data_IF_785090250294
#
_entry.id   IF_785090250294
#
_cell.length_a   1.000
_cell.length_b   1.000
_cell.length_c   1.000
_cell.angle_alpha   90.00
_cell.angle_beta   90.00
_cell.angle_gamma   90.00
#
_symmetry.space_group_name_H-M   'P 1'
#
loop_
_entity.id
_entity.type
_entity.pdbx_description
1 polymer ?
#
# COMPACT_ATOMS: atom_id res chain seq x y z
N UNK A 1 -5.79 6.54 -50.17
CA UNK A 1 -5.93 5.23 -50.91
C UNK A 1 -6.09 4.50 -49.87
N UNK A 2 -7.52 3.79 -50.59
CA UNK A 2 -8.13 3.01 -50.56
C UNK A 2 -7.74 1.25 -51.11
N UNK A 3 -8.03 0.39 -49.47
CA UNK A 3 -8.34 -0.91 -50.02
C UNK A 3 -8.85 -1.54 -48.92
N UNK A 4 -10.10 -1.97 -49.24
CA UNK A 4 -10.78 -2.85 -48.92
C UNK A 4 -10.01 -4.55 -49.00
N UNK A 5 -10.53 -5.42 -48.02
CA UNK A 5 -10.91 -7.01 -48.58
C UNK A 5 -10.65 -7.85 -46.64
N UNK A 6 -11.59 -8.29 -45.88
CA UNK A 6 -12.51 -9.45 -46.64
C UNK A 6 -12.29 -10.41 -46.28
N UNK A 7 -12.69 -11.47 -45.59
CA UNK A 7 -13.00 -12.58 -45.82
C UNK A 7 -13.27 -13.48 -44.55
N UNK A 8 -14.87 -13.68 -44.57
CA UNK A 8 -15.11 -14.72 -43.18
C UNK A 8 -15.02 -15.87 -43.35
N UNK A 9 -14.64 -17.34 -42.53
CA UNK A 9 -15.10 -18.31 -42.81
C UNK A 9 -15.30 -18.66 -41.31
N UNK A 10 -16.69 -19.73 -41.55
CA UNK A 10 -16.88 -20.31 -40.59
C UNK A 10 -16.97 -21.69 -40.44
N UNK A 11 -16.91 -22.64 -39.30
CA UNK A 11 -16.82 -24.16 -39.41
C UNK A 11 -17.12 -24.44 -38.34
N UNK A 12 -18.69 -24.75 -38.10
CA UNK A 12 -18.90 -25.77 -37.11
C UNK A 12 -18.98 -27.05 -37.01
N UNK A 13 -18.48 -27.64 -35.98
CA UNK A 13 -19.01 -29.16 -35.98
C UNK A 13 -19.35 -29.28 -34.50
N UNK A 14 -20.71 -30.10 -34.50
CA UNK A 14 -21.47 -30.64 -33.56
C UNK A 14 -20.92 -32.14 -33.15
N UNK A 15 -20.81 -32.58 -31.77
CA UNK A 15 -20.55 -33.74 -31.50
C UNK A 15 -21.19 -33.59 -29.81
N UNK A 16 -22.61 -34.44 -29.79
CA UNK A 16 -23.15 -35.04 -28.93
C UNK A 16 -22.56 -36.15 -28.43
N UNK A 17 -22.23 -36.67 -27.13
CA UNK A 17 -22.49 -37.89 -26.39
C UNK A 17 -23.31 -37.42 -25.43
N UNK A 18 -24.19 -38.71 -24.86
CA UNK A 18 -24.99 -38.68 -23.92
C UNK A 18 -24.24 -40.33 -23.21
N UNK A 19 -24.27 -40.13 -21.62
CA UNK A 19 -23.80 -41.57 -20.92
C UNK A 19 -24.90 -41.30 -19.51
N UNK A 20 -25.35 -41.87 -19.58
CA UNK A 20 -26.34 -41.60 -18.47
C UNK A 20 -25.80 -43.10 -17.27
N UNK A 21 -25.39 -43.41 -16.26
CA UNK A 21 -24.63 -43.94 -15.17
C UNK A 21 -25.23 -43.70 -13.95
N UNK A 22 -26.54 -44.94 -13.39
CA UNK A 22 -26.69 -44.77 -11.80
C UNK A 22 -25.92 -45.33 -11.01
N UNK A 23 -25.73 -45.54 -10.25
CA UNK A 23 -25.61 -46.81 -8.87
C UNK A 23 -25.05 -45.50 -7.83
N UNK A 24 -26.24 -45.91 -6.76
CA UNK A 24 -26.38 -45.34 -5.14
C UNK A 24 -24.76 -46.11 -4.54
N UNK A 25 -24.31 -45.16 -3.76
CA UNK A 25 -24.17 -45.79 -2.45
C UNK A 25 -23.77 -44.98 -1.38
N UNK A 26 -24.47 -44.56 -0.21
CA UNK A 26 -24.25 -44.16 0.91
C UNK A 26 -22.82 -44.15 1.73
N UNK A 27 -22.06 -43.48 2.09
CA UNK A 27 -21.48 -43.07 2.98
C UNK A 27 -20.74 -41.76 3.55
N UNK A 28 -21.16 -41.42 4.95
CA UNK A 28 -21.05 -40.59 5.55
C UNK A 28 -19.35 -40.33 5.40
N UNK A 29 -18.95 -39.19 5.33
CA UNK A 29 -17.89 -38.61 5.74
C UNK A 29 -17.76 -36.93 5.59
N UNK A 30 -17.34 -36.55 7.12
CA UNK A 30 -17.08 -35.58 7.86
C UNK A 30 -16.61 -34.44 6.37
N UNK A 31 -17.14 -33.48 6.78
CA UNK A 31 -16.60 -32.17 6.00
C UNK A 31 -15.76 -31.31 6.38
N UNK A 32 -14.31 -31.86 5.95
CA UNK A 32 -12.99 -31.22 6.44
C UNK A 32 -13.08 -29.85 5.63
N UNK A 33 -13.64 -28.52 6.07
CA UNK A 33 -13.55 -27.23 6.01
C UNK A 33 -11.99 -27.25 6.38
N UNK A 34 -11.14 -27.09 5.12
CA UNK A 34 -9.99 -26.45 4.60
C UNK A 34 -10.44 -25.53 4.37
N UNK A 35 -10.19 -24.29 5.04
CA UNK A 35 -10.28 -23.02 5.24
C UNK A 35 -9.19 -22.68 4.01
N UNK A 36 -9.74 -22.40 2.12
CA UNK A 36 -8.43 -22.07 1.74
C UNK A 36 -8.01 -20.44 2.12
N UNK A 37 -6.41 -20.62 2.82
CA UNK A 37 -5.79 -19.22 3.03
C UNK A 37 -6.36 -18.61 1.39
N UNK A 38 -7.01 -17.51 1.91
CA UNK A 38 -7.21 -16.33 0.66
C UNK A 38 -5.94 -15.93 -0.01
N UNK A 39 -5.55 -16.41 -1.54
CA UNK A 39 -4.39 -15.47 -1.90
C UNK A 39 -4.98 -14.42 -1.97
N UNK A 40 -3.44 -13.67 -1.66
CA UNK A 40 -3.80 -12.03 -1.73
C UNK A 40 -4.20 -11.81 -3.14
N UNK A 41 -5.14 -10.29 -3.12
CA UNK A 41 -6.19 -10.03 -4.08
C UNK A 41 -5.02 -9.22 -4.59
N UNK A 42 -4.33 -9.64 -5.78
CA UNK A 42 -3.19 -8.93 -6.50
C UNK A 42 -3.97 -7.77 -7.22
N UNK A 43 -5.23 -7.74 -7.38
CA UNK A 43 -6.42 -6.42 -7.62
C UNK A 43 -6.23 -5.18 -7.10
N UNK A 44 -5.38 -5.07 -6.01
CA UNK A 44 -5.69 -3.71 -5.29
C UNK A 44 -4.65 -3.01 -5.93
N UNK A 45 -5.09 -1.73 -6.03
CA UNK A 45 -4.74 -0.67 -7.07
C UNK A 45 -4.55 0.37 -5.72
N UNK A 46 -3.32 1.46 -6.13
CA UNK A 46 -3.52 2.47 -5.52
C UNK A 46 -3.85 3.66 -6.11
N UNK A 47 -5.03 3.92 -5.26
CA UNK A 47 -5.79 5.19 -6.11
C UNK A 47 -5.13 6.73 -6.51
N UNK A 48 -4.62 7.04 -7.74
CA UNK A 48 -4.17 8.00 -8.07
C UNK A 48 -4.44 9.62 -8.06
N UNK A 49 -6.41 9.65 -7.57
CA UNK A 49 -6.91 10.72 -7.22
C UNK A 49 -6.63 11.48 -5.92
N UNK A 50 -6.24 12.88 -6.23
CA UNK A 50 -5.90 13.45 -5.08
C UNK A 50 -6.49 13.43 -4.11
N UNK A 51 -6.81 13.68 -2.67
CA UNK A 51 -8.12 14.26 -1.82
C UNK A 51 -8.40 15.40 -1.72
N UNK A 52 -9.60 15.87 -1.43
CA UNK A 52 -9.97 17.71 -1.44
C UNK A 52 -8.94 18.01 -1.01
N UNK A 53 -8.39 19.51 -1.11
CA UNK A 53 -7.55 20.36 -0.26
C UNK A 53 -8.03 20.83 0.79
N UNK A 54 -9.14 21.15 1.48
CA UNK A 54 -9.95 21.45 2.28
C UNK A 54 -9.87 19.97 3.42
N UNK A 55 -9.79 18.99 3.21
CA UNK A 55 -9.93 17.80 4.14
C UNK A 55 -9.13 18.03 4.94
N UNK A 56 -9.87 17.58 6.33
CA UNK A 56 -9.29 17.97 7.86
C UNK A 56 -8.18 17.17 7.70
N UNK A 57 -6.96 16.86 8.52
CA UNK A 57 -5.99 16.65 9.21
C UNK A 57 -6.77 15.67 9.84
N UNK A 58 -5.95 13.96 10.40
CA UNK A 58 -6.14 13.59 10.61
C UNK A 58 -5.26 13.37 11.94
N UNK A 59 -3.57 13.40 11.51
CA UNK A 59 -2.78 14.07 12.30
C UNK A 59 -2.54 15.21 11.93
N UNK A 60 -2.07 15.94 12.95
CA UNK A 60 -0.92 16.91 12.76
C UNK A 60 -0.03 16.62 14.22
N UNK A 61 1.17 17.10 13.55
CA UNK A 61 2.57 16.83 14.72
C UNK A 61 3.77 18.44 14.70
N UNK A 62 3.45 19.18 15.85
CA UNK A 62 4.13 20.08 15.61
C UNK A 62 5.80 19.76 15.80
N UNK A 63 6.89 20.02 14.59
CA UNK A 63 7.85 19.49 14.78
C UNK A 63 8.96 20.49 15.70
N UNK A 64 10.66 19.87 15.89
CA UNK A 64 11.64 20.97 16.41
C UNK A 64 11.20 22.41 15.49
N UNK A 65 11.27 22.18 14.09
CA UNK A 65 10.72 23.10 13.26
C UNK A 65 9.74 22.66 12.24
N UNK A 66 9.25 24.12 11.75
CA UNK A 66 7.61 23.70 10.94
C UNK A 66 6.65 22.84 11.35
N UNK A 67 5.60 22.09 10.91
CA UNK A 67 4.52 21.44 11.35
C UNK A 67 4.07 20.55 10.06
N UNK A 68 3.97 19.09 10.52
CA UNK A 68 3.28 18.45 9.51
C UNK A 68 1.46 17.79 9.70
N UNK A 69 1.09 18.28 8.66
CA UNK A 69 -0.30 17.77 8.72
C UNK A 69 -0.60 16.69 7.81
N UNK A 70 -1.78 15.76 8.31
CA UNK A 70 -1.73 14.63 7.44
C UNK A 70 -3.10 13.74 7.59
N UNK A 71 -3.50 13.31 6.18
CA UNK A 71 -5.07 12.92 5.59
C UNK A 71 -4.49 11.35 5.44
N UNK A 72 -5.03 10.29 5.96
CA UNK A 72 -4.83 9.06 5.20
C UNK A 72 -5.83 8.77 3.57
N UNK A 73 -5.12 7.82 3.11
CA UNK A 73 -5.88 7.62 2.18
C UNK A 73 -6.98 6.77 2.42
N UNK A 74 -8.08 7.05 1.08
CA UNK A 74 -9.35 6.56 0.96
C UNK A 74 -9.05 5.30 0.01
N UNK A 75 -10.51 4.57 -0.11
CA UNK A 75 -10.37 3.33 -1.23
C UNK A 75 -10.63 4.40 -2.83
N UNK A 76 -10.85 5.35 -2.81
CA UNK A 76 -10.52 6.58 -3.83
C UNK A 76 -9.72 7.41 -4.16
N UNK A 77 -8.85 8.35 -3.13
CA UNK A 77 -7.85 8.79 -2.81
C UNK A 77 -6.68 8.49 -2.44
N UNK A 78 -5.65 9.11 -2.76
CA UNK A 78 -4.61 9.43 -2.13
C UNK A 78 -4.44 9.87 -0.72
N UNK A 79 -3.19 9.89 0.03
CA UNK A 79 -3.01 10.31 0.88
C UNK A 79 -2.99 11.84 0.63
N UNK A 80 -3.25 12.71 1.54
CA UNK A 80 -2.79 14.26 1.80
C UNK A 80 -1.66 14.69 2.90
N UNK A 81 -0.68 14.86 2.17
CA UNK A 81 0.40 15.79 3.74
C UNK A 81 1.14 16.77 3.35
N UNK A 82 0.77 17.73 4.25
CA UNK A 82 1.04 18.96 4.15
C UNK A 82 1.76 19.35 5.25
N UNK A 83 3.39 20.46 4.31
CA UNK A 83 4.54 20.49 5.37
C UNK A 83 4.82 21.55 5.74
N UNK A 84 4.27 22.62 6.85
CA UNK A 84 5.28 23.49 6.80
C UNK A 84 6.63 23.58 7.14
N UNK A 85 7.84 24.04 5.89
CA UNK A 85 8.80 23.49 5.69
C UNK A 85 10.15 24.98 6.38
N UNK A 86 10.89 24.67 7.16
CA UNK A 86 11.49 23.24 7.01
C UNK A 86 10.88 22.29 8.17
N UNK A 87 10.76 21.28 7.93
CA UNK A 87 10.19 20.51 9.17
C UNK A 87 11.23 19.24 9.58
N UNK A 88 11.23 19.27 10.79
CA UNK A 88 12.02 18.19 11.98
C UNK A 88 11.33 17.79 13.10
N UNK A 89 11.84 16.53 13.31
CA UNK A 89 11.28 15.49 14.68
C UNK A 89 12.37 15.29 15.22
N UNK A 90 12.05 15.49 16.53
CA UNK A 90 13.71 14.68 17.03
C UNK A 90 13.81 13.25 17.79
N UNK A 91 12.60 12.51 17.16
CA UNK A 91 12.01 11.32 16.92
C UNK A 91 11.19 10.39 16.04
N UNK A 92 11.89 9.73 15.77
CA UNK A 92 10.68 8.99 14.80
C UNK A 92 8.91 8.87 15.98
N UNK A 93 8.44 9.31 14.88
CA UNK A 93 6.81 8.95 15.60
C UNK A 93 6.00 8.74 14.49
N UNK A 94 5.33 7.36 15.02
CA UNK A 94 3.83 6.90 14.03
C UNK A 94 2.74 6.76 14.74
N UNK A 95 1.79 7.38 13.61
CA UNK A 95 0.51 7.34 13.92
C UNK A 95 -0.66 6.86 13.29
N UNK A 96 -1.02 5.56 13.89
CA UNK A 96 -2.24 5.04 12.79
C UNK A 96 -3.14 6.38 12.67
N UNK A 97 -3.77 6.33 11.40
CA UNK A 97 -4.97 7.25 11.33
C UNK A 97 -5.98 6.68 10.82
N UNK A 98 -5.85 5.38 10.43
CA UNK A 98 -6.95 4.20 10.15
C UNK A 98 -6.95 3.32 10.71
N UNK A 99 -7.42 2.61 11.39
CA UNK A 99 -7.05 1.08 12.29
C UNK A 99 -7.58 0.19 10.89
N UNK A 100 -7.15 -0.97 10.77
CA UNK A 100 -7.71 -2.07 9.92
C UNK A 100 -7.95 -3.07 10.58
N UNK A 101 -8.39 -4.30 10.05
CA UNK A 101 -9.46 -5.26 10.92
C UNK A 101 -8.68 -6.49 10.59
N UNK A 102 -7.77 -6.94 9.29
CA UNK A 102 -6.55 -7.88 9.32
C UNK A 102 -5.74 -8.18 10.15
N UNK A 103 -5.42 -9.35 9.59
CA UNK A 103 -3.99 -9.96 10.24
C UNK A 103 -3.22 -8.94 10.69
N UNK A 104 -2.29 -9.11 12.10
CA UNK A 104 -1.05 -7.66 12.61
C UNK A 104 0.06 -8.31 11.55
N UNK A 105 0.67 -7.34 11.20
CA UNK A 105 1.93 -7.19 10.52
C UNK A 105 3.33 -7.62 11.53
N UNK A 106 3.85 -8.78 11.27
CA UNK A 106 5.16 -9.19 11.90
C UNK A 106 5.99 -8.45 11.35
N UNK A 107 7.38 -8.79 12.17
CA UNK A 107 8.33 -8.22 12.19
C UNK A 107 9.04 -8.77 10.79
N UNK A 108 8.80 -10.09 10.86
CA UNK A 108 9.15 -10.80 8.90
C UNK A 108 8.49 -10.89 8.18
N UNK A 109 7.14 -10.28 8.43
CA UNK A 109 6.78 -10.22 6.81
C UNK A 109 6.89 -9.63 5.90
N UNK A 110 6.45 -9.67 4.96
CA UNK A 110 6.08 -9.30 3.27
C UNK A 110 5.12 -8.70 3.41
N UNK A 111 5.31 -7.21 3.69
CA UNK A 111 4.10 -6.33 3.01
C UNK A 111 3.52 -6.14 1.45
N UNK A 112 2.27 -5.98 1.28
CA UNK A 112 2.05 -4.70 0.23
C UNK A 112 1.16 -3.75 0.54
N UNK A 113 1.76 -2.67 0.17
CA UNK A 113 1.23 -1.40 0.62
C UNK A 113 1.06 -0.14 -0.41
N UNK A 114 0.24 0.86 -0.25
CA UNK A 114 0.21 2.08 -0.75
C UNK A 114 0.91 3.13 -0.12
N UNK A 115 1.87 3.87 -0.89
CA UNK A 115 2.79 4.84 0.19
C UNK A 115 2.73 6.90 -0.55
N UNK A 116 2.87 6.94 -0.34
CA UNK A 116 3.63 8.35 -0.46
C UNK A 116 4.75 8.94 0.48
N UNK A 117 5.94 9.31 0.22
CA UNK A 117 7.09 9.59 0.99
C UNK A 117 7.55 11.07 0.55
N UNK A 118 7.58 12.10 1.85
CA UNK A 118 7.81 13.35 1.52
C UNK A 118 8.76 14.07 2.06
N UNK A 119 10.07 14.52 1.30
CA UNK A 119 10.90 15.55 2.19
C UNK A 119 10.63 16.56 3.15
N UNK A 120 11.08 16.36 4.34
CA UNK A 120 10.41 17.46 5.72
C UNK A 120 11.25 18.67 5.27
N UNK A 121 12.45 18.86 4.58
CA UNK A 121 13.20 20.00 4.59
C UNK A 121 12.73 20.90 3.29
N UNK A 122 11.64 20.50 2.10
CA UNK A 122 11.32 21.26 1.32
C UNK A 122 9.70 20.98 1.00
N UNK A 123 9.25 19.72 1.49
CA UNK A 123 8.02 19.25 1.39
C UNK A 123 7.72 18.18 -0.26
N UNK A 124 8.72 18.08 -0.77
CA UNK A 124 8.91 17.82 -2.45
C UNK A 124 8.40 16.09 -2.05
N UNK A 125 7.70 14.99 -2.42
CA UNK A 125 7.66 13.94 -3.01
C UNK A 125 8.74 13.35 -3.63
N UNK A 126 9.26 12.54 -3.11
CA UNK A 126 10.88 11.73 -3.29
C UNK A 126 10.26 10.48 -3.75
N UNK A 127 9.05 10.01 -3.32
CA UNK A 127 8.92 8.05 -4.01
C UNK A 127 7.27 7.86 -3.95
N UNK A 128 6.44 7.40 -4.61
CA UNK A 128 5.20 7.93 -4.48
C UNK A 128 4.54 5.77 -4.98
N UNK A 129 3.84 5.05 -4.75
CA UNK A 129 3.09 3.90 -5.02
C UNK A 129 2.26 4.83 -5.63
N UNK A 130 1.46 5.51 -5.43
CA UNK A 130 -0.08 6.55 -5.47
C UNK A 130 -0.04 7.05 -6.95
N UNK A 131 1.30 7.90 -6.91
CA UNK A 131 1.53 8.64 -8.30
C UNK A 131 1.48 7.33 -9.69
N UNK A 132 2.26 6.29 -9.13
CA UNK A 132 2.25 5.14 -9.96
C UNK A 132 0.92 4.62 -10.22
N UNK A 133 0.02 4.34 -9.97
CA UNK A 133 -1.15 3.72 -9.00
C UNK A 133 -0.99 2.04 -8.96
N UNK A 134 -0.16 1.54 -8.58
CA UNK A 134 0.74 0.50 -8.46
C UNK A 134 0.87 -0.04 -7.00
N UNK A 135 0.78 -0.65 -6.32
CA UNK A 135 1.08 -0.96 -4.87
C UNK A 135 2.58 -1.76 -4.91
N UNK A 136 3.09 -1.54 -4.09
CA UNK A 136 4.19 -2.03 -3.73
C UNK A 136 4.80 -3.22 -2.53
N UNK A 137 5.58 -4.26 -2.98
CA UNK A 137 5.50 -5.22 -1.86
C UNK A 137 6.89 -5.13 -1.57
N UNK A 138 7.61 -5.30 0.30
CA UNK A 138 9.03 -5.17 0.59
C UNK A 138 8.61 -6.23 2.16
N UNK A 139 10.03 -7.11 2.09
CA UNK A 139 10.46 -7.42 3.27
C UNK A 139 9.95 -6.22 4.48
N UNK A 140 9.88 -6.54 5.57
CA UNK A 140 9.84 -5.42 6.85
C UNK A 140 10.84 -5.29 6.91
N UNK A 141 11.80 -6.32 7.06
CA UNK A 141 12.97 -6.00 7.69
C UNK A 141 13.83 -5.50 6.45
N UNK A 142 13.64 -5.33 5.23
CA UNK A 142 14.49 -4.81 4.29
C UNK A 142 14.22 -3.24 3.95
N UNK A 143 13.23 -2.77 4.62
CA UNK A 143 13.12 -1.36 4.75
C UNK A 143 13.60 -0.63 5.45
N UNK A 144 14.17 0.84 5.41
CA UNK A 144 14.11 1.84 6.67
C UNK A 144 13.81 1.81 7.79
N UNK A 145 14.25 1.30 8.88
CA UNK A 145 14.40 1.57 10.47
C UNK A 145 12.44 2.13 10.92
N UNK A 146 12.62 3.30 10.51
CA UNK A 146 11.48 4.00 10.64
C UNK A 146 10.29 3.60 10.16
N UNK A 147 10.27 3.25 8.49
CA UNK A 147 9.13 2.90 7.91
C UNK A 147 8.82 0.95 9.09
N UNK A 148 10.20 0.58 8.57
CA UNK A 148 9.64 -1.12 9.45
C UNK A 148 8.59 -0.52 11.26
N UNK A 149 9.36 0.13 11.78
CA UNK A 149 8.17 0.90 12.64
C UNK A 149 6.77 1.24 12.53
N UNK A 150 6.61 1.55 11.62
CA UNK A 150 5.13 2.53 11.56
C UNK A 150 4.68 0.29 10.80
N UNK A 151 5.09 -0.29 10.02
CA UNK A 151 4.39 -1.36 9.84
C UNK A 151 4.12 -2.44 10.86
N UNK A 152 4.84 -2.46 11.99
CA UNK A 152 5.39 -3.81 12.87
C UNK A 152 4.14 -3.37 13.90
N UNK A 153 3.02 -4.40 14.20
CA UNK A 153 1.88 -4.39 15.19
C UNK A 153 0.76 -3.87 14.46
N UNK A 154 0.98 -3.15 13.20
CA UNK A 154 -0.14 -2.68 12.57
C UNK A 154 -1.19 -4.14 11.95
N UNK A 155 -2.31 -3.60 11.66
CA UNK A 155 -3.16 -4.40 11.02
C UNK A 155 -3.28 -4.44 9.70
N UNK A 156 -3.49 -5.23 8.73
CA UNK A 156 -3.94 -5.28 7.29
C UNK A 156 -4.77 -4.15 7.69
N UNK A 157 -5.24 -3.18 6.33
CA UNK A 157 -6.18 -2.43 6.00
C UNK A 157 -6.29 -0.91 6.88
N UNK A 158 -5.01 -0.91 7.70
CA UNK A 158 -4.93 -0.03 8.18
C UNK A 158 -3.99 1.34 7.22
N UNK A 159 -4.47 2.81 8.07
CA UNK A 159 -3.68 3.42 6.73
C UNK A 159 -2.53 4.54 8.09
N UNK A 160 -1.06 4.11 7.93
CA UNK A 160 -0.19 4.94 9.06
C UNK A 160 0.41 5.86 8.50
N UNK A 161 0.51 6.82 9.64
CA UNK A 161 1.72 8.22 9.04
C UNK A 161 2.48 7.78 9.66
N UNK A 162 3.58 8.37 9.63
CA UNK A 162 5.23 8.05 10.15
C UNK A 162 6.19 9.52 9.93
N UNK A 163 6.35 10.34 10.85
CA UNK A 163 7.58 11.55 10.54
C UNK A 163 8.83 10.46 11.08
N UNK A 164 9.93 10.47 10.14
CA UNK A 164 11.26 9.64 10.49
C UNK A 164 12.58 10.18 10.44
N UNK A 165 12.93 10.50 11.87
CA UNK A 165 14.49 11.20 11.79
C UNK A 165 15.53 10.50 10.81
N UNK A 166 16.89 11.05 10.96
CA UNK A 166 18.13 10.79 9.42
C UNK A 166 18.64 9.52 10.31
N UNK A 167 18.42 8.94 11.68
CA UNK A 167 18.94 7.74 12.07
C UNK A 167 18.21 6.65 11.64
N UNK A 168 17.15 6.60 11.56
CA UNK A 168 15.61 5.61 11.11
C UNK A 168 15.82 5.64 9.73
N UNK A 169 15.74 6.51 8.95
CA UNK A 169 15.60 6.74 7.60
C UNK A 169 17.14 6.87 6.70
N UNK A 170 17.70 7.89 6.35
CA UNK A 170 18.76 7.95 5.64
C UNK A 170 19.57 8.71 6.28
N UNK A 171 20.86 8.66 7.26
CA UNK A 171 21.46 9.04 8.01
C UNK A 171 22.33 10.12 7.16
N UNK A 172 22.86 9.08 6.25
CA UNK A 172 23.67 9.98 4.90
C UNK A 172 23.67 10.20 4.06
N UNK A 173 21.96 10.59 3.85
CA UNK A 173 21.52 10.94 3.04
C UNK A 173 21.18 9.97 1.85
N UNK A 174 20.00 10.19 1.07
CA UNK A 174 20.29 9.79 -0.24
C UNK A 174 19.88 10.69 -1.40
N UNK A 175 21.15 10.92 -2.45
CA UNK A 175 21.20 11.95 -3.24
C UNK A 175 20.19 11.32 -4.18
N UNK A 176 20.09 10.28 -5.27
CA UNK A 176 19.84 10.15 -5.88
C UNK A 176 17.75 9.67 -5.73
N UNK A 177 17.49 9.96 -4.48
CA UNK A 177 15.69 10.27 -4.03
C UNK A 177 16.08 11.90 -3.50
N UNK A 178 16.55 12.82 -3.82
CA UNK A 178 16.79 14.36 -3.20
C UNK A 178 16.94 14.48 -1.63
N UNK A 179 17.11 13.69 -0.76
CA UNK A 179 17.42 13.08 0.07
C UNK A 179 18.53 13.88 1.22
N UNK A 180 18.84 14.89 1.62
CA UNK A 180 19.96 15.67 2.74
C UNK A 180 20.32 14.83 3.38
N UNK A 181 21.45 14.65 4.07
CA UNK A 181 22.13 14.22 5.07
C UNK A 181 21.18 15.45 6.35
N UNK A 182 20.59 14.70 7.20
CA UNK A 182 19.61 15.56 8.48
C UNK A 182 18.07 15.85 7.93
N UNK A 183 17.92 15.52 6.80
CA UNK A 183 16.43 15.27 6.49
C UNK A 183 15.68 14.42 7.52
N UNK A 184 14.75 14.97 7.89
CA UNK A 184 13.40 14.19 8.00
C UNK A 184 12.63 14.17 7.20
N UNK A 185 12.37 12.58 7.02
CA UNK A 185 11.29 12.21 6.05
C UNK A 185 9.58 11.82 6.33
N UNK A 186 8.93 11.86 5.91
CA UNK A 186 7.94 11.78 6.05
C UNK A 186 6.94 10.25 5.07
N UNK A 187 6.44 9.71 5.57
CA UNK A 187 5.33 8.30 4.93
C UNK A 187 3.93 8.50 5.45
N UNK A 188 3.00 8.77 4.43
CA UNK A 188 1.88 8.11 4.37
C UNK A 188 1.56 6.45 3.70
N UNK A 189 1.12 5.90 4.76
CA UNK A 189 1.11 4.48 4.15
C UNK A 189 -0.25 3.76 4.57
N UNK A 190 -0.67 2.50 3.26
CA UNK A 190 -1.59 2.32 3.58
C UNK A 190 -1.40 0.47 3.17
N UNK A 191 -1.81 -0.33 4.39
CA UNK A 191 -1.32 -1.78 4.41
C UNK A 191 -2.15 -2.58 3.55
N UNK A 192 -2.00 -3.19 2.56
CA UNK A 192 -3.11 -3.64 1.67
C UNK A 192 -2.87 -5.27 1.90
N UNK A 193 -1.69 -5.84 2.28
CA UNK A 193 -1.37 -7.44 2.40
C UNK A 193 0.02 -7.53 3.64
N UNK A 194 -0.46 -8.67 4.43
CA UNK A 194 0.91 -9.14 4.87
C UNK A 194 0.90 -11.04 5.06
N UNK A 195 2.25 -11.59 4.66
CA UNK A 195 2.44 -12.59 4.49
C UNK A 195 3.51 -13.20 5.50
#
# INVERSE_FOLDING_TARGET
>A
VKLKHGIVVSVALVGLLAGCGSSDSDSDDSASSTAAADAPDTSQSCPTEAPAADTKPQWSLDGESGKLEMTGSTDSAGPLIKVTKPFKVAKTTVQTLTAGTGPEVSDTATVTVCYTGVNGRDGNVFDSAYQRGEPTSFGVSGVVAGFGKALVGQKVGSTVGVAIIPADGYPDGQPGAGIEKDDTIVFAIKILAAQ
#
